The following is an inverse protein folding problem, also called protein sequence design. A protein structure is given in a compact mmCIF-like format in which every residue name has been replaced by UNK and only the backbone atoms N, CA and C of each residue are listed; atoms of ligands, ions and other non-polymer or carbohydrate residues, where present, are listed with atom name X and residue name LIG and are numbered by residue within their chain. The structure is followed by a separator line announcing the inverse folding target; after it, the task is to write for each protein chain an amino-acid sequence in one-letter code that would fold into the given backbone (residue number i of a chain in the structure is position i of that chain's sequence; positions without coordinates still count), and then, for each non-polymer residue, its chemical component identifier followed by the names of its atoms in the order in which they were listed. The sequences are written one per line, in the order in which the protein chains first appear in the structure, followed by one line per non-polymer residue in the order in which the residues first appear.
data_IF_933671763106
#
_entry.id   IF_933671763106
#
_cell.length_a   1.000
_cell.length_b   1.000
_cell.length_c   1.000
_cell.angle_alpha   90.00
_cell.angle_beta   90.00
_cell.angle_gamma   90.00
#
_symmetry.space_group_name_H-M   'P 1'
#
loop_
_entity.id
_entity.type
_entity.pdbx_description
1 polymer ?
#
# COMPACT_ATOMS: atom_id res chain seq x y z
N UNK A 1 -13.13 7.56 -6.38
CA UNK A 1 -14.36 6.93 -5.33
C UNK A 1 -13.66 8.32 -3.78
N UNK A 2 -14.79 8.38 -3.00
CA UNK A 2 -14.81 8.98 -1.99
C UNK A 2 -15.25 8.19 -0.72
N UNK A 3 -14.80 7.49 0.21
CA UNK A 3 -15.16 6.81 1.11
C UNK A 3 -16.65 6.79 1.76
N UNK A 4 -16.14 8.28 1.97
CA UNK A 4 -17.51 9.29 3.32
C UNK A 4 -18.40 9.48 2.26
N UNK A 5 -18.49 9.43 0.66
CA UNK A 5 -19.83 9.49 0.76
C UNK A 5 -20.63 8.14 -0.01
N UNK A 6 -19.60 7.26 0.05
CA UNK A 6 -20.34 5.43 -0.35
C UNK A 6 -20.50 5.13 1.63
N UNK A 7 -20.42 6.00 3.01
CA UNK A 7 -20.64 5.94 4.02
C UNK A 7 -19.66 4.77 4.54
N UNK A 8 -18.39 4.58 3.86
CA UNK A 8 -17.67 4.14 5.08
C UNK A 8 -16.69 4.79 5.90
N UNK A 9 -16.25 3.81 6.70
CA UNK A 9 -15.36 3.98 7.50
C UNK A 9 -13.78 3.68 7.27
N UNK A 10 -12.95 4.05 7.81
CA UNK A 10 -11.63 4.04 7.77
C UNK A 10 -11.35 3.26 9.27
N UNK A 11 -10.51 2.72 9.41
CA UNK A 11 -10.18 1.20 10.63
C UNK A 11 -9.54 2.49 11.66
N UNK A 12 -8.78 3.59 11.53
CA UNK A 12 -8.90 4.78 12.74
C UNK A 12 -9.88 5.31 13.21
N UNK A 13 -11.02 5.62 12.46
CA UNK A 13 -12.32 6.02 13.25
C UNK A 13 -13.04 5.15 13.88
N UNK A 14 -13.12 3.42 13.54
CA UNK A 14 -14.03 2.28 14.38
C UNK A 14 -12.65 2.41 15.51
N UNK A 15 -11.62 2.35 15.57
CA UNK A 15 -10.71 2.02 16.74
C UNK A 15 -11.37 3.43 17.81
N UNK A 16 -11.53 4.58 16.84
CA UNK A 16 -12.01 5.88 17.91
C UNK A 16 -13.09 5.60 18.65
N UNK A 17 -14.60 5.45 17.54
CA UNK A 17 -15.81 5.24 17.93
C UNK A 17 -15.78 3.52 18.94
N UNK A 18 -14.80 3.02 19.06
CA UNK A 18 -15.53 1.85 19.57
C UNK A 18 -14.82 1.85 20.84
N UNK A 19 -13.11 2.55 21.10
CA UNK A 19 -12.54 1.84 22.03
C UNK A 19 -12.20 3.31 22.93
N UNK A 20 -12.57 4.81 22.34
CA UNK A 20 -12.62 5.94 23.27
C UNK A 20 -13.92 6.65 23.23
N UNK A 21 -14.88 6.81 22.31
CA UNK A 21 -15.86 6.90 22.66
C UNK A 21 -17.39 6.27 22.82
N UNK A 22 -17.37 5.13 22.76
CA UNK A 22 -18.13 3.99 23.16
C UNK A 22 -18.85 3.55 24.60
N UNK A 23 -17.26 4.30 25.35
CA UNK A 23 -17.07 3.82 26.73
C UNK A 23 -17.60 2.51 27.47
N UNK A 24 -17.75 1.36 26.57
CA UNK A 24 -18.38 0.56 26.85
C UNK A 24 -17.64 -0.54 27.45
N UNK A 25 -18.01 -0.94 29.20
CA UNK A 25 -17.21 -2.02 29.70
C UNK A 25 -17.98 -3.32 29.25
N UNK A 26 -17.64 -4.47 28.15
CA UNK A 26 -18.23 -5.33 27.65
C UNK A 26 -17.31 -6.63 28.27
N UNK A 27 -17.48 -6.34 29.93
CA UNK A 27 -16.55 -7.42 30.55
C UNK A 27 -16.53 -8.61 30.54
N UNK A 28 -15.48 -9.33 29.98
CA UNK A 28 -15.15 -10.92 29.44
C UNK A 28 -15.24 -10.51 27.50
N UNK A 29 -15.37 -9.77 26.87
CA UNK A 29 -15.31 -9.67 25.53
C UNK A 29 -13.48 -9.13 24.98
N UNK A 30 -13.26 -10.16 24.49
CA UNK A 30 -11.58 -9.55 23.63
C UNK A 30 -11.76 -8.15 23.19
N UNK A 31 -10.80 -7.76 22.97
CA UNK A 31 -11.01 -5.96 22.26
C UNK A 31 -11.07 -6.48 20.39
N UNK A 32 -10.73 -7.52 20.36
CA UNK A 32 -10.45 -7.90 18.55
C UNK A 32 -11.82 -7.74 18.79
N UNK A 33 -12.89 -8.98 19.05
CA UNK A 33 -14.02 -9.42 18.61
C UNK A 33 -15.20 -8.12 18.75
N UNK A 34 -14.85 -7.16 20.04
CA UNK A 34 -15.40 -5.84 19.36
C UNK A 34 -15.49 -5.02 18.12
N UNK A 35 -13.87 -4.78 17.45
CA UNK A 35 -13.79 -3.95 16.17
C UNK A 35 -14.11 -5.15 15.03
N UNK A 36 -13.81 -6.25 15.04
CA UNK A 36 -14.10 -7.59 13.82
C UNK A 36 -15.16 -7.15 13.05
N UNK A 37 -16.23 -7.46 13.37
CA UNK A 37 -17.61 -6.74 12.58
C UNK A 37 -17.45 -5.73 12.28
N UNK A 38 -16.79 -4.69 12.88
CA UNK A 38 -17.00 -3.02 11.79
C UNK A 38 -16.03 -3.19 10.87
N UNK A 39 -15.27 -3.63 11.16
CA UNK A 39 -14.44 -3.90 10.12
C UNK A 39 -14.57 -4.30 8.82
N UNK A 40 -15.73 -5.82 8.96
CA UNK A 40 -16.18 -6.46 7.66
C UNK A 40 -17.53 -5.54 7.36
N UNK A 41 -18.03 -4.73 8.02
CA UNK A 41 -19.58 -4.31 7.90
C UNK A 41 -19.27 -2.58 7.71
N UNK A 42 -18.58 -1.56 8.55
CA UNK A 42 -18.87 0.06 7.73
C UNK A 42 -17.05 -0.36 7.33
N UNK A 43 -16.33 -0.79 7.86
CA UNK A 43 -15.26 -0.37 7.89
C UNK A 43 -14.34 -1.17 6.16
N UNK A 44 -15.32 -2.17 5.08
CA UNK A 44 -14.71 -2.19 4.12
C UNK A 44 -15.42 -1.92 3.01
N UNK A 45 -15.32 -1.16 2.01
CA UNK A 45 -16.04 -0.65 0.84
C UNK A 45 -16.13 -1.63 -0.14
N UNK A 46 -17.28 -2.35 -0.83
CA UNK A 46 -17.42 -3.64 -1.41
C UNK A 46 -17.49 -3.07 -2.80
N UNK A 47 -16.58 -3.16 -3.85
CA UNK A 47 -16.84 -2.93 -5.15
C UNK A 47 -17.04 -3.88 -6.34
N UNK A 48 -17.26 -3.64 -7.29
CA UNK A 48 -17.56 -4.55 -8.50
C UNK A 48 -16.40 -5.52 -8.70
N UNK A 49 -14.95 -4.81 -8.61
CA UNK A 49 -14.00 -5.55 -9.23
C UNK A 49 -12.55 -5.45 -7.99
N UNK A 50 -13.00 -4.96 -7.27
CA UNK A 50 -12.23 -4.92 -5.45
C UNK A 50 -13.17 -4.46 -4.34
N UNK A 51 -12.35 -4.71 -3.26
CA UNK A 51 -12.53 -4.05 -2.09
C UNK A 51 -11.76 -3.38 -1.77
N UNK A 52 -11.90 -2.39 -1.08
CA UNK A 52 -10.75 -1.57 -0.26
C UNK A 52 -11.12 -1.00 1.60
N UNK A 53 -9.88 -0.86 1.76
CA UNK A 53 -9.97 -1.01 3.08
C UNK A 53 -8.65 0.46 3.66
N UNK A 54 -9.42 1.31 3.74
CA UNK A 54 -8.34 2.84 4.51
C UNK A 54 -8.35 2.93 5.99
N UNK A 55 -7.07 3.18 6.05
CA UNK A 55 -6.33 2.99 7.49
C UNK A 55 -6.61 4.07 8.52
N UNK A 56 -6.87 5.42 7.68
CA UNK A 56 -7.13 7.13 7.81
C UNK A 56 -5.73 6.97 9.16
N UNK A 57 -5.75 8.46 9.19
CA UNK A 57 -5.14 8.86 9.60
C UNK A 57 -4.84 8.64 11.38
N UNK A 58 -3.89 8.58 11.68
CA UNK A 58 -3.65 8.55 13.18
C UNK A 58 -4.18 9.46 13.92
N UNK A 59 -4.87 10.33 14.75
CA UNK A 59 -5.59 10.97 15.28
C UNK A 59 -5.58 11.04 16.57
N UNK A 60 -5.01 9.99 17.09
CA UNK A 60 -5.09 9.62 18.73
C UNK A 60 -3.68 9.98 19.30
N UNK A 61 -3.65 11.46 20.24
CA UNK A 61 -2.72 11.41 21.26
C UNK A 61 -2.13 10.54 22.31
N UNK A 62 -1.46 9.47 22.30
CA UNK A 62 -1.05 8.76 23.30
C UNK A 62 -0.77 7.37 22.67
N UNK A 63 -0.63 6.41 23.48
CA UNK A 63 -0.21 5.11 23.37
C UNK A 63 -0.57 4.21 22.21
N UNK A 64 0.19 4.08 21.08
CA UNK A 64 -0.12 3.37 19.89
C UNK A 64 0.15 1.82 19.81
N UNK A 65 -0.44 1.91 20.97
CA UNK A 65 -0.05 -0.41 21.27
C UNK A 65 -1.47 -1.01 20.67
N UNK A 66 -2.17 -0.10 21.21
CA UNK A 66 -3.59 -0.84 20.49
C UNK A 66 -4.16 -0.94 19.18
N UNK A 67 -3.94 0.74 18.66
CA UNK A 67 -4.36 0.37 17.45
C UNK A 67 -3.07 0.33 16.61
N UNK A 68 -1.91 -0.02 16.85
CA UNK A 68 -1.37 -1.17 15.67
C UNK A 68 -1.07 -2.08 16.33
N UNK A 69 -2.12 -2.78 17.17
CA UNK A 69 -2.19 -3.93 17.60
C UNK A 69 -3.57 -4.72 16.40
N UNK A 70 -4.43 -3.84 16.53
CA UNK A 70 -5.40 -3.82 15.69
C UNK A 70 -5.44 -3.69 14.76
N UNK A 71 -4.67 -2.64 14.03
CA UNK A 71 -4.25 -3.03 12.40
C UNK A 71 -3.56 -4.17 11.86
N UNK A 72 -2.45 -4.27 12.85
CA UNK A 72 -1.88 -5.89 12.38
C UNK A 72 -2.66 -6.86 12.46
N UNK A 73 -3.63 -7.43 13.14
CA UNK A 73 -4.80 -8.42 13.26
C UNK A 73 -5.84 -8.17 12.00
N UNK A 74 -6.21 -7.27 11.91
CA UNK A 74 -6.80 -6.37 10.57
C UNK A 74 -6.22 -6.98 9.13
N UNK A 75 -4.91 -6.93 8.94
CA UNK A 75 -4.84 -7.00 7.94
C UNK A 75 -3.85 -8.79 7.70
N UNK A 76 -3.82 -9.04 9.22
CA UNK A 76 -3.68 -10.94 8.84
C UNK A 76 -4.75 -11.53 8.64
N UNK A 77 -6.38 -10.93 9.11
CA UNK A 77 -7.22 -11.55 8.59
C UNK A 77 -8.26 -11.28 7.57
N UNK A 78 -8.34 -9.85 7.14
CA UNK A 78 -8.59 -9.42 6.30
C UNK A 78 -8.11 -10.16 4.95
N UNK A 79 -6.50 -10.53 4.66
CA UNK A 79 -5.72 -11.11 3.40
C UNK A 79 -6.29 -12.26 3.41
N UNK A 80 -6.89 -13.32 4.28
CA UNK A 80 -6.71 -14.53 4.03
C UNK A 80 -8.13 -15.21 2.69
N UNK A 81 -9.31 -13.89 2.82
CA UNK A 81 -10.25 -14.48 1.90
C UNK A 81 -9.78 -13.85 0.28
N UNK A 82 -8.84 -12.97 0.69
CA UNK A 82 -8.59 -12.33 -1.09
C UNK A 82 -7.14 -13.24 -1.50
N UNK A 83 -7.73 -13.01 -2.89
CA UNK A 83 -6.36 -13.64 -3.76
C UNK A 83 -5.15 -12.94 -4.09
N UNK A 84 -5.46 -11.80 -4.09
CA UNK A 84 -4.51 -10.63 -4.12
C UNK A 84 -4.87 -9.53 -3.26
N UNK A 85 -3.71 -8.70 -2.50
CA UNK A 85 -3.72 -7.59 -1.51
C UNK A 85 -2.68 -6.98 -2.08
N UNK A 86 -3.04 -5.81 -2.31
CA UNK A 86 -2.05 -4.37 -2.53
C UNK A 86 -2.26 -3.86 -1.04
N UNK A 87 -0.83 -3.51 -0.80
CA UNK A 87 -1.24 -2.81 -0.05
C UNK A 87 -0.26 -1.39 -0.25
N UNK A 88 -0.62 -0.03 -0.53
CA UNK A 88 -0.36 1.27 -0.60
C UNK A 88 0.27 2.01 0.82
N UNK A 89 1.52 2.58 0.45
CA UNK A 89 1.90 2.86 1.96
C UNK A 89 2.71 3.74 1.26
N UNK A 90 2.96 4.94 2.29
CA UNK A 90 4.08 6.28 2.00
C UNK A 90 5.46 5.50 2.05
N UNK A 91 6.29 6.43 2.14
CA UNK A 91 8.08 5.85 2.07
C UNK A 91 8.25 5.46 3.81
N UNK A 92 8.21 4.26 4.26
CA UNK A 92 7.83 4.14 5.44
C UNK A 92 7.12 2.77 5.43
N UNK A 93 7.63 1.76 6.07
CA UNK A 93 7.08 0.26 7.25
C UNK A 93 7.00 0.58 8.15
N UNK A 94 7.36 1.74 8.87
CA UNK A 94 7.03 1.79 10.01
C UNK A 94 5.55 1.86 10.25
N UNK A 95 4.68 1.76 9.69
CA UNK A 95 3.02 2.10 9.77
C UNK A 95 2.26 -0.12 9.71
N UNK A 96 3.29 -0.86 9.63
CA UNK A 96 2.73 -2.12 8.63
C UNK A 96 3.95 -2.69 9.78
N UNK A 97 3.53 -3.80 10.82
CA UNK A 97 4.01 -4.51 11.61
C UNK A 97 4.86 -5.41 10.98
N UNK A 98 6.23 -5.81 11.53
CA UNK A 98 7.15 -6.71 10.97
C UNK A 98 6.66 -7.94 10.71
N UNK A 99 5.55 -8.11 11.63
CA UNK A 99 4.44 -9.68 11.08
C UNK A 99 4.07 -9.66 9.64
N UNK A 100 3.37 -8.29 9.54
CA UNK A 100 2.65 -8.05 8.15
C UNK A 100 3.27 -8.17 7.23
N UNK A 101 4.54 -7.32 6.95
CA UNK A 101 5.47 -7.31 6.35
C UNK A 101 6.15 -8.53 5.53
N UNK A 102 6.38 -9.69 6.70
CA UNK A 102 7.26 -10.87 6.46
C UNK A 102 6.29 -11.84 5.49
N UNK A 103 4.70 -11.18 5.72
CA UNK A 103 3.79 -12.02 4.88
C UNK A 103 3.59 -11.49 3.28
N UNK A 104 4.46 -10.62 3.36
CA UNK A 104 4.36 -10.01 1.74
C UNK A 104 5.06 -10.91 0.48
N UNK A 105 5.14 -11.47 -0.34
CA UNK A 105 5.34 -12.05 -1.54
C UNK A 105 6.25 -11.23 -2.15
N UNK A 106 6.04 -9.52 -2.33
CA UNK A 106 6.88 -8.70 -3.16
C UNK A 106 6.62 -7.48 -2.63
N UNK A 107 7.67 -6.47 -2.51
CA UNK A 107 7.54 -5.15 -1.85
C UNK A 107 8.12 -4.30 -3.28
N UNK A 108 7.42 -3.29 -3.61
CA UNK A 108 8.12 -2.47 -5.14
C UNK A 108 8.12 -0.82 -4.41
N UNK A 109 9.54 -0.83 -4.89
CA UNK A 109 10.06 0.64 -4.40
C UNK A 109 9.68 1.65 -5.74
N UNK A 110 8.15 2.33 -5.89
CA UNK A 110 8.05 3.08 -6.71
C UNK A 110 9.21 4.61 -6.56
N UNK A 111 10.19 4.93 -7.65
CA UNK A 111 11.11 5.54 -7.67
C UNK A 111 11.44 6.34 -8.90
N UNK A 112 11.62 8.17 -8.62
CA UNK A 112 11.74 8.60 -9.84
C UNK A 112 13.12 9.08 -9.78
N UNK A 113 13.29 9.75 -11.35
CA UNK A 113 14.72 10.16 -11.73
C UNK A 113 15.16 11.68 -10.50
N UNK A 114 15.54 11.12 -9.02
CA UNK A 114 15.72 11.94 -8.08
C UNK A 114 16.48 11.22 -7.21
N UNK A 115 17.80 11.64 -6.56
CA UNK A 115 18.75 11.19 -5.46
C UNK A 115 18.03 11.31 -4.22
N UNK A 116 16.98 11.89 -3.91
CA UNK A 116 16.28 11.57 -2.80
C UNK A 116 15.42 10.34 -2.64
N UNK A 117 14.74 10.28 -4.13
CA UNK A 117 13.75 9.13 -3.79
C UNK A 117 14.47 7.32 -4.13
N UNK A 118 16.28 7.84 -4.74
CA UNK A 118 17.02 6.53 -4.20
C UNK A 118 17.08 6.22 -2.66
N UNK A 119 17.64 7.58 -1.97
CA UNK A 119 18.04 7.29 -1.21
C UNK A 119 17.03 6.96 -0.07
N UNK A 120 15.93 7.19 -0.55
CA UNK A 120 14.70 6.17 0.28
C UNK A 120 14.14 5.14 -0.45
N UNK A 121 14.44 4.60 -1.30
CA UNK A 121 14.65 3.19 -1.56
C UNK A 121 15.62 2.57 -0.84
N UNK A 122 16.92 3.02 -0.92
CA UNK A 122 17.64 2.31 -0.39
C UNK A 122 16.93 2.07 1.23
N UNK A 123 16.59 3.16 2.04
CA UNK A 123 16.52 2.43 3.36
C UNK A 123 15.54 1.72 3.63
N UNK A 124 14.34 1.90 2.47
CA UNK A 124 13.61 0.82 2.42
C UNK A 124 14.32 -0.34 2.27
N UNK A 125 15.11 -0.58 1.33
CA UNK A 125 15.48 -2.07 0.94
C UNK A 125 16.21 -2.64 2.25
N UNK A 126 17.42 -1.76 3.07
CA UNK A 126 17.57 -1.98 4.26
C UNK A 126 16.92 -2.48 5.25
N UNK A 127 15.54 -1.97 5.57
CA UNK A 127 14.53 -1.88 6.34
C UNK A 127 13.40 -4.26 5.49
N UNK A 128 13.60 -4.19 4.60
CA UNK A 128 12.93 -4.65 4.55
C UNK A 128 13.75 -6.09 4.25
N UNK A 129 15.24 -6.17 4.01
CA UNK A 129 16.10 -7.26 4.63
C UNK A 129 16.18 -7.52 5.89
N UNK A 130 15.93 -6.67 6.95
CA UNK A 130 15.71 -6.96 8.16
C UNK A 130 14.62 -8.02 8.53
N UNK A 131 13.43 -7.30 8.08
CA UNK A 131 11.75 -8.08 8.15
C UNK A 131 12.05 -9.18 7.31
N UNK A 132 12.72 -9.46 6.68
CA UNK A 132 13.06 -10.93 5.96
C UNK A 132 11.80 -10.63 4.63
N UNK A 133 11.39 -9.83 3.81
CA UNK A 133 10.91 -10.02 2.61
C UNK A 133 10.79 -11.09 1.75
N UNK A 134 9.81 -11.59 0.88
CA UNK A 134 11.06 -12.77 -0.05
C UNK A 134 11.20 -11.67 -1.16
N UNK A 135 11.08 -10.58 -1.16
CA UNK A 135 10.90 -9.98 -2.36
C UNK A 135 11.40 -8.69 -2.62
N UNK A 136 12.13 -7.77 -2.92
CA UNK A 136 11.46 -6.52 -2.94
C UNK A 136 12.37 -5.56 -4.15
N UNK A 137 11.63 -5.01 -5.08
CA UNK A 137 12.22 -4.73 -6.73
C UNK A 137 11.77 -3.15 -6.74
N UNK A 138 12.39 -2.39 -7.75
CA UNK A 138 12.25 -1.15 -8.11
C UNK A 138 11.50 -0.81 -9.48
N UNK A 139 10.49 -0.14 -9.44
CA UNK A 139 9.93 0.20 -10.52
C UNK A 139 10.38 2.27 -10.58
N UNK A 140 10.95 2.17 -11.85
CA UNK A 140 10.71 3.64 -12.52
C UNK A 140 9.64 4.18 -12.39
N UNK A 141 9.67 6.05 -12.06
CA UNK A 141 8.66 6.64 -12.56
C UNK A 141 8.65 7.55 -12.82
N UNK A 142 7.91 8.69 -13.52
CA UNK A 142 7.83 10.14 -14.06
C UNK A 142 9.10 10.07 -15.45
N UNK A 143 9.35 8.81 -15.81
CA UNK A 143 10.95 8.59 -16.63
C UNK A 143 10.11 9.70 -17.86
N UNK A 144 11.16 10.84 -18.25
CA UNK A 144 11.17 11.89 -19.28
C UNK A 144 11.80 11.59 -20.24
N UNK A 145 12.95 10.84 -20.01
CA UNK A 145 14.38 10.38 -21.06
C UNK A 145 14.95 9.10 -20.96
N UNK A 146 15.35 8.92 -21.91
CA UNK A 146 16.84 7.67 -21.85
C UNK A 146 17.93 7.92 -20.73
N UNK A 147 17.90 8.93 -20.21
CA UNK A 147 19.14 9.64 -18.90
C UNK A 147 18.56 8.95 -17.70
N UNK A 148 17.30 9.55 -18.12
CA UNK A 148 16.40 9.12 -16.50
C UNK A 148 16.45 7.54 -16.25
N UNK A 149 16.08 6.70 -17.43
CA UNK A 149 15.74 5.17 -17.21
C UNK A 149 17.61 4.70 -16.97
N UNK A 150 18.44 5.51 -17.13
CA UNK A 150 20.08 4.71 -16.88
C UNK A 150 20.45 5.44 -15.76
N UNK A 151 19.75 6.29 -14.89
CA UNK A 151 20.28 7.05 -13.86
C UNK A 151 19.01 6.09 -12.85
N UNK A 152 18.19 5.44 -13.15
CA UNK A 152 17.34 4.71 -12.11
C UNK A 152 18.17 3.69 -12.07
N UNK A 153 18.11 2.62 -13.22
CA UNK A 153 18.80 1.32 -13.13
C UNK A 153 20.14 1.40 -12.92
N UNK A 154 20.96 2.30 -13.02
CA UNK A 154 22.62 1.98 -12.08
C UNK A 154 21.94 1.81 -10.74
N UNK A 155 21.49 3.69 -10.63
CA UNK A 155 21.36 3.82 -8.81
C UNK A 155 20.61 2.59 -8.13
N UNK A 156 19.46 2.26 -8.71
CA UNK A 156 18.86 0.62 -8.18
C UNK A 156 19.78 -0.48 -7.64
N UNK A 157 20.32 -0.54 -8.91
CA UNK A 157 21.55 -1.43 -9.11
C UNK A 157 22.39 -1.47 -7.56
N UNK A 158 23.28 -0.13 -7.58
CA UNK A 158 24.06 0.05 -7.19
C UNK A 158 23.87 -0.32 -5.17
N UNK A 159 22.08 0.22 -5.16
CA UNK A 159 21.66 0.06 -3.87
C UNK A 159 20.88 -1.80 -3.29
N UNK A 160 21.02 -2.66 -4.69
CA UNK A 160 20.93 -3.82 -4.83
C UNK A 160 19.20 -4.18 -4.93
N UNK A 161 19.24 -3.12 -6.03
CA UNK A 161 17.37 -3.31 -5.99
C UNK A 161 17.47 -3.63 -7.53
N UNK A 162 16.60 -4.38 -8.15
CA UNK A 162 16.33 -5.02 -10.03
C UNK A 162 15.50 -3.77 -9.90
N UNK A 163 15.18 -3.28 -11.03
CA UNK A 163 14.19 -2.38 -11.85
C UNK A 163 13.46 -3.11 -12.94
N UNK A 164 12.13 -3.77 -12.45
CA UNK A 164 11.68 -4.46 -13.25
C UNK A 164 10.57 -3.54 -14.37
N UNK A 165 10.72 -2.46 -14.62
CA UNK A 165 9.92 -1.70 -15.31
C UNK A 165 9.93 -0.39 -14.96
N UNK A 166 9.37 0.65 -16.01
CA UNK A 166 10.08 2.33 -16.11
C UNK A 166 8.45 2.19 -16.59
N UNK A 167 8.03 3.37 -15.68
CA UNK A 167 6.70 4.42 -15.47
C UNK A 167 7.03 5.60 -16.29
N UNK A 168 6.74 6.19 -18.09
CA UNK A 168 6.85 7.19 -18.29
C UNK A 168 6.11 8.66 -17.43
N UNK A 169 6.33 9.72 -17.67
CA UNK A 169 5.78 10.77 -17.40
C UNK A 169 4.46 10.83 -18.18
N UNK A 170 3.35 10.91 -17.89
CA UNK A 170 2.44 11.36 -18.70
C UNK A 170 1.57 12.55 -18.65
N UNK A 171 1.34 13.77 -18.80
CA UNK A 171 0.73 14.90 -18.65
C UNK A 171 -0.71 14.43 -18.83
N UNK A 172 -1.43 13.31 -19.49
CA UNK A 172 -2.62 12.57 -19.65
C UNK A 172 -2.94 11.79 -18.25
N UNK A 173 -2.38 11.52 -17.59
CA UNK A 173 -2.48 10.92 -16.21
C UNK A 173 -2.39 11.99 -14.79
N UNK A 174 -1.92 12.98 -15.29
CA UNK A 174 -2.15 13.90 -14.42
C UNK A 174 -3.36 14.94 -14.38
N UNK A 175 -3.83 15.04 -15.63
CA UNK A 175 -4.92 15.43 -15.69
C UNK A 175 -6.15 14.92 -15.47
N UNK A 176 -6.07 13.41 -15.69
CA UNK A 176 -6.68 12.56 -15.15
C UNK A 176 -7.55 12.51 -13.42
N UNK A 177 -6.18 12.87 -13.15
CA UNK A 177 -5.70 12.95 -11.60
C UNK A 177 -6.72 14.25 -11.45
N UNK A 178 -6.66 15.08 -11.97
CA UNK A 178 -7.28 16.64 -11.62
C UNK A 178 -8.86 16.80 -11.88
N UNK A 179 -9.19 15.93 -12.46
CA UNK A 179 -10.18 15.69 -12.78
C UNK A 179 -11.31 14.25 -12.25
N UNK A 180 -10.27 13.41 -11.14
CA UNK A 180 -10.82 12.65 -10.17
C UNK A 180 -11.56 11.52 -11.11
N UNK A 181 -10.87 11.13 -12.58
CA UNK A 181 -11.29 10.11 -13.80
C UNK A 181 -9.76 9.31 -12.67
N UNK A 182 -10.29 8.19 -13.22
CA UNK A 182 -9.56 6.63 -12.67
C UNK A 182 -8.68 6.25 -14.46
N UNK A 183 -9.35 7.12 -15.54
CA UNK A 183 -9.01 6.10 -16.62
C UNK A 183 -8.39 7.19 -18.02
N UNK A 184 -7.30 6.84 -18.19
CA UNK A 184 -6.58 7.17 -19.24
C UNK A 184 -6.34 5.96 -20.79
N UNK A 185 -7.28 5.43 -20.47
CA UNK A 185 -6.47 3.82 -20.94
C UNK A 185 -6.27 3.84 -22.37
N UNK A 186 -5.51 5.00 -23.04
CA UNK A 186 -4.66 4.99 -24.56
C UNK A 186 -3.58 5.65 -23.74
N UNK A 187 -3.17 6.01 -22.66
CA UNK A 187 -1.88 6.74 -21.48
C UNK A 187 -0.62 5.45 -21.97
N UNK A 188 0.33 6.08 -22.35
CA UNK A 188 1.92 5.24 -22.67
C UNK A 188 2.09 4.90 -20.98
N UNK A 189 2.10 5.81 -20.25
CA UNK A 189 1.94 5.40 -18.69
C UNK A 189 0.88 4.05 -18.17
N UNK A 190 -0.20 3.94 -18.68
CA UNK A 190 -1.33 2.94 -18.54
C UNK A 190 -0.97 1.60 -18.97
N UNK A 191 -0.25 1.94 -20.32
CA UNK A 191 0.48 0.53 -21.27
C UNK A 191 1.43 -0.13 -20.32
N UNK A 192 2.80 1.10 -19.87
CA UNK A 192 3.97 0.54 -18.86
C UNK A 192 3.22 0.07 -17.88
N UNK A 193 2.04 0.65 -16.91
CA UNK A 193 1.38 -0.23 -15.70
C UNK A 193 1.07 -1.93 -15.97
N UNK A 194 0.54 -1.75 -17.53
CA UNK A 194 0.30 -3.38 -17.23
C UNK A 194 0.62 -4.35 -18.10
N UNK A 195 2.16 -3.96 -18.69
CA UNK A 195 3.62 -4.15 -18.69
C UNK A 195 4.01 -5.44 -17.49
N UNK A 196 3.95 -3.91 -16.53
CA UNK A 196 4.87 -4.36 -15.75
C UNK A 196 3.45 -5.80 -14.64
N UNK A 197 2.47 -4.90 -14.60
CA UNK A 197 1.30 -6.32 -13.84
C UNK A 197 1.69 -7.76 -14.71
N UNK A 198 1.86 -7.87 -15.91
CA UNK A 198 2.23 -9.17 -16.34
C UNK A 198 3.56 -9.90 -16.16
N UNK A 199 4.36 -9.09 -15.71
CA UNK A 199 6.14 -9.05 -15.91
C UNK A 199 6.04 -9.86 -14.26
N UNK A 200 5.30 -9.46 -13.52
CA UNK A 200 4.64 -9.72 -11.78
C UNK A 200 4.45 -10.58 -12.26
N UNK A 201 3.29 -10.85 -12.75
CA UNK A 201 2.15 -12.16 -12.95
C UNK A 201 3.35 -13.63 -13.04
N UNK A 202 4.12 -13.20 -14.21
CA UNK A 202 4.85 -14.24 -14.42
C UNK A 202 6.03 -14.55 -13.85
N UNK A 203 6.75 -13.55 -13.18
CA UNK A 203 7.66 -13.73 -12.68
C UNK A 203 7.31 -14.33 -11.10
N UNK A 204 5.94 -14.45 -10.28
CA UNK A 204 5.04 -14.52 -8.70
C UNK A 204 4.46 -16.19 -8.88
N UNK A 205 4.22 -16.12 -10.46
CA UNK A 205 3.23 -17.51 -10.74
C UNK A 205 1.79 -16.91 -10.33
N UNK A 206 1.37 -15.81 -10.08
CA UNK A 206 0.05 -15.41 -9.64
C UNK A 206 -0.98 -15.90 -11.41
N UNK A 207 -1.86 -16.47 -11.06
CA UNK A 207 -2.77 -16.68 -12.06
C UNK A 207 -3.63 -15.50 -11.84
#
# INVERSE_FOLDING_TARGET
MDLYAEGEKTISELLIETFLESGGTTVGVPPWDRIEWKIWEPGLYEGENFDLVAIGPKWVEGCYCLPNAALKRVTEHLVKPYRNVIVDSPAGLEHLGRATVKGFDVLLCVVDPGAQSIETAERINRLAKYINVKEVLAVGSKVTSSSDERFIEKSASEIGLEVIGMVPFDPEVLKADRMRIDLAPSSPAISAIKNLRDTLKARLGWS
#
